data_IF_968452358665
#
_entry.id   IF_968452358665
#
_cell.length_a   1.000
_cell.length_b   1.000
_cell.length_c   1.000
_cell.angle_alpha   90.00
_cell.angle_beta   90.00
_cell.angle_gamma   90.00
#
_symmetry.space_group_name_H-M   'P 1'
#
loop_
_entity.id
_entity.type
_entity.pdbx_description
1 polymer ?
#
# COMPACT_ATOMS: atom_id res chain seq x y z
N UNK A 1 40.65 -3.36 9.50
CA UNK A 1 39.42 -3.99 8.96
C UNK A 1 39.77 -4.94 7.45
N UNK A 2 39.71 -6.27 8.02
CA UNK A 2 40.68 -7.27 7.63
C UNK A 2 39.36 -8.06 6.56
N UNK A 3 39.60 -7.76 5.43
CA UNK A 3 38.53 -9.07 4.48
C UNK A 3 37.63 -8.27 3.83
N UNK A 4 37.75 -7.05 3.47
CA UNK A 4 37.05 -6.28 2.19
C UNK A 4 37.65 -6.29 0.85
N UNK A 5 37.35 -6.71 -0.15
CA UNK A 5 37.90 -6.99 -1.58
C UNK A 5 37.99 -4.97 -1.52
N UNK A 6 39.40 -4.61 -1.54
CA UNK A 6 39.14 -3.32 -2.19
C UNK A 6 39.52 -2.84 -3.75
N UNK A 7 39.17 -1.80 -3.93
CA UNK A 7 39.07 -1.61 -5.35
C UNK A 7 40.32 -0.65 -5.51
N UNK A 8 41.37 -1.06 -6.27
CA UNK A 8 42.63 0.06 -7.07
C UNK A 8 43.21 0.06 -8.21
N UNK A 9 41.90 0.59 -8.88
CA UNK A 9 42.24 1.03 -10.46
C UNK A 9 41.30 0.06 -10.70
N UNK A 10 41.78 -0.54 -12.11
CA UNK A 10 41.43 -1.69 -12.68
C UNK A 10 41.10 -3.03 -12.11
N UNK A 11 41.83 -2.91 -10.67
CA UNK A 11 42.40 -4.63 -10.24
C UNK A 11 41.53 -4.37 -8.60
N UNK A 12 41.34 -5.60 -8.36
CA UNK A 12 40.72 -5.79 -7.38
C UNK A 12 41.81 -6.69 -6.34
N UNK A 13 41.96 -6.27 -5.14
CA UNK A 13 42.55 -6.78 -3.93
C UNK A 13 42.06 -6.98 -2.68
N UNK A 14 42.40 -8.21 -2.66
CA UNK A 14 42.01 -8.84 -1.54
C UNK A 14 43.23 -9.25 -0.40
N UNK A 15 43.20 -8.66 1.07
CA UNK A 15 44.04 -9.00 1.64
C UNK A 15 42.95 -9.75 3.01
N UNK A 16 43.33 -11.08 3.60
CA UNK A 16 43.07 -12.26 4.29
C UNK A 16 43.53 -12.82 5.06
N UNK A 17 44.21 -12.91 6.53
CA UNK A 17 44.93 -13.89 7.23
C UNK A 17 44.71 -15.56 7.04
N UNK A 18 45.61 -15.73 6.17
CA UNK A 18 45.57 -17.36 5.75
C UNK A 18 45.52 -18.48 6.85
N UNK A 19 46.47 -17.92 8.04
CA UNK A 19 46.53 -18.26 9.30
C UNK A 19 46.29 -17.38 10.50
N UNK A 20 45.51 -17.98 11.32
CA UNK A 20 45.39 -17.01 12.67
C UNK A 20 45.98 -17.23 13.97
N UNK A 21 46.15 -16.80 14.33
CA UNK A 21 47.46 -16.61 15.70
C UNK A 21 47.37 -18.58 16.65
N UNK A 22 48.14 -19.00 16.12
CA UNK A 22 48.00 -20.52 16.77
C UNK A 22 49.11 -19.94 17.98
N UNK A 23 48.27 -20.76 19.09
CA UNK A 23 49.38 -20.41 20.19
C UNK A 23 50.43 -21.64 20.71
N UNK A 24 50.61 -22.10 19.16
CA UNK A 24 51.78 -23.31 19.29
C UNK A 24 52.69 -23.18 18.22
N UNK A 25 53.93 -23.75 18.36
CA UNK A 25 54.79 -23.80 17.85
C UNK A 25 54.32 -24.23 16.12
N UNK A 26 54.24 -23.78 15.29
CA UNK A 26 53.90 -24.47 13.57
C UNK A 26 55.21 -24.97 12.64
N UNK A 27 55.01 -26.28 12.63
CA UNK A 27 56.29 -26.70 11.73
C UNK A 27 55.92 -26.85 10.42
N UNK A 28 55.75 -26.04 9.76
CA UNK A 28 55.67 -25.08 8.29
C UNK A 28 54.04 -25.74 8.29
N UNK A 29 53.87 -25.58 6.90
CA UNK A 29 52.66 -25.99 6.23
C UNK A 29 52.05 -25.69 4.51
N UNK A 30 51.10 -25.81 4.37
CA UNK A 30 51.16 -25.25 2.45
C UNK A 30 49.81 -24.81 2.37
N UNK A 31 49.25 -24.04 1.43
CA UNK A 31 47.78 -23.15 1.80
C UNK A 31 47.59 -23.74 0.06
N UNK A 32 46.27 -23.74 0.09
CA UNK A 32 46.13 -23.92 -1.41
C UNK A 32 44.55 -22.88 -1.79
N UNK A 33 44.48 -21.93 -2.60
CA UNK A 33 43.44 -21.42 -3.03
C UNK A 33 42.40 -21.53 -4.28
N UNK A 34 41.57 -21.83 -4.11
CA UNK A 34 41.24 -22.81 -5.29
C UNK A 34 40.30 -21.50 -5.75
N UNK A 35 40.14 -21.72 -7.22
CA UNK A 35 39.16 -20.27 -8.23
C UNK A 35 37.82 -20.97 -8.34
N UNK A 36 37.24 -19.95 -8.90
CA UNK A 36 36.02 -20.83 -9.16
C UNK A 36 35.60 -21.19 -10.54
N UNK A 37 37.05 -20.40 -11.50
CA UNK A 37 37.39 -20.72 -12.59
C UNK A 37 38.46 -20.53 -12.81
N UNK A 38 38.78 -20.95 -13.98
CA UNK A 38 40.44 -20.90 -14.78
C UNK A 38 40.94 -19.49 -14.38
N UNK A 39 42.40 -19.31 -14.40
CA UNK A 39 42.67 -18.04 -14.30
C UNK A 39 44.13 -18.21 -14.79
N UNK A 40 44.16 -16.64 -15.88
CA UNK A 40 45.31 -16.52 -16.27
C UNK A 40 46.62 -15.77 -15.30
N UNK A 41 47.45 -16.48 -15.02
CA UNK A 41 48.77 -16.68 -13.62
C UNK A 41 49.50 -15.76 -14.34
N UNK A 42 49.25 -15.16 -15.44
CA UNK A 42 49.98 -13.10 -15.83
C UNK A 42 49.25 -12.44 -15.16
N UNK A 43 48.12 -12.40 -15.25
CA UNK A 43 47.29 -11.08 -14.49
C UNK A 43 47.28 -10.92 -13.18
N UNK A 44 47.17 -12.12 -12.19
CA UNK A 44 47.00 -12.28 -10.92
C UNK A 44 47.92 -12.22 -10.26
N UNK A 45 48.70 -11.18 -9.06
CA UNK A 45 49.66 -11.13 -8.41
C UNK A 45 49.37 -11.51 -7.24
N UNK A 46 50.19 -12.95 -6.44
CA UNK A 46 50.01 -13.50 -4.91
C UNK A 46 51.00 -12.95 -4.72
N UNK A 47 51.29 -12.48 -3.11
CA UNK A 47 52.04 -12.29 -2.09
C UNK A 47 51.71 -12.88 -1.09
N UNK A 48 52.52 -13.96 -0.65
CA UNK A 48 52.37 -14.30 0.99
C UNK A 48 53.67 -13.89 1.86
N UNK A 49 52.73 -12.83 2.83
CA UNK A 49 53.70 -12.38 4.12
C UNK A 49 53.74 -12.99 5.21
N UNK A 50 54.64 -12.79 6.23
CA UNK A 50 54.53 -13.05 7.71
C UNK A 50 54.66 -11.93 8.14
N UNK A 51 53.83 -11.25 9.62
CA UNK A 51 53.99 -10.22 10.44
C UNK A 51 55.24 -9.50 9.84
N UNK A 52 56.43 -10.37 10.43
CA UNK A 52 57.87 -9.49 9.88
C UNK A 52 57.93 -9.56 8.67
N UNK A 53 57.22 -9.75 7.94
CA UNK A 53 57.60 -8.95 6.34
C UNK A 53 58.04 -10.12 5.38
N UNK A 54 58.69 -10.90 5.86
CA UNK A 54 59.49 -12.21 5.35
C UNK A 54 58.63 -12.91 4.27
N UNK A 55 58.75 -12.37 2.87
CA UNK A 55 58.42 -13.22 1.47
C UNK A 55 58.04 -14.39 1.51
N UNK A 56 56.96 -15.17 1.52
CA UNK A 56 57.00 -16.71 1.13
C UNK A 56 57.08 -17.17 -0.12
N UNK A 57 57.57 -18.14 -0.46
CA UNK A 57 57.32 -18.82 -1.89
C UNK A 57 55.99 -19.15 -2.04
N UNK A 58 55.58 -18.92 -3.55
CA UNK A 58 54.58 -18.69 -4.23
C UNK A 58 54.16 -19.07 -5.13
N UNK A 59 53.45 -20.00 -6.04
CA UNK A 59 53.57 -20.28 -7.15
C UNK A 59 51.72 -20.50 -7.32
N UNK A 60 52.15 -20.48 -8.88
CA UNK A 60 51.17 -19.84 -9.28
C UNK A 60 50.44 -20.64 -10.73
N UNK A 61 49.19 -21.41 -10.60
CA UNK A 61 48.86 -22.67 -11.53
C UNK A 61 47.05 -22.24 -12.00
N UNK A 62 46.91 -22.65 -13.62
CA UNK A 62 45.91 -22.50 -14.07
C UNK A 62 44.27 -22.31 -13.13
N UNK A 63 44.16 -23.55 -12.13
CA UNK A 63 42.94 -23.60 -11.10
C UNK A 63 43.02 -23.42 -9.71
N UNK A 64 44.36 -23.07 -9.33
CA UNK A 64 44.38 -22.66 -7.94
C UNK A 64 46.09 -22.30 -7.68
N UNK A 65 46.22 -21.45 -6.68
CA UNK A 65 47.43 -20.51 -6.01
C UNK A 65 47.74 -21.40 -5.29
N UNK A 66 49.22 -21.89 -4.94
CA UNK A 66 49.65 -22.65 -3.53
C UNK A 66 50.98 -21.31 -3.03
N UNK A 67 51.17 -21.70 -1.85
CA UNK A 67 52.16 -21.19 -0.89
C UNK A 67 52.91 -22.25 -0.32
N UNK A 68 54.25 -22.33 0.01
CA UNK A 68 54.40 -22.98 1.43
C UNK A 68 54.79 -22.07 1.87
N UNK A 69 54.74 -22.48 3.77
CA UNK A 69 55.44 -21.95 4.08
C UNK A 69 56.42 -22.42 4.95
N UNK A 70 57.92 -21.25 5.07
CA UNK A 70 59.12 -21.67 5.32
C UNK A 70 59.03 -22.35 6.73
N UNK A 71 59.79 -23.35 7.08
CA UNK A 71 59.97 -24.02 8.73
C UNK A 71 60.35 -23.11 9.52
N UNK A 72 58.87 -23.36 10.58
CA UNK A 72 58.82 -22.66 12.04
C UNK A 72 58.24 -21.41 11.88
N UNK A 73 56.75 -21.74 11.91
CA UNK A 73 56.69 -20.65 12.17
C UNK A 73 56.34 -19.87 14.12
N UNK A 74 56.35 -18.94 14.63
CA UNK A 74 56.68 -17.86 15.61
C UNK A 74 55.22 -17.85 15.98
N UNK A 75 54.83 -18.90 17.69
CA UNK A 75 53.90 -18.37 18.53
C UNK A 75 53.33 -16.51 18.04
N UNK A 76 52.28 -16.20 17.60
CA UNK A 76 51.38 -15.13 17.49
C UNK A 76 52.02 -14.41 15.58
N UNK A 77 52.85 -15.31 14.67
CA UNK A 77 52.94 -15.01 13.13
C UNK A 77 52.02 -15.37 12.52
N UNK A 78 51.30 -14.35 12.38
CA UNK A 78 50.10 -14.63 11.39
C UNK A 78 50.81 -14.64 9.73
N UNK A 79 49.85 -15.25 8.80
CA UNK A 79 50.14 -15.12 7.57
C UNK A 79 49.56 -14.67 6.72
N UNK A 80 49.66 -13.58 6.00
CA UNK A 80 48.59 -12.20 5.37
C UNK A 80 49.33 -12.88 4.01
N UNK A 81 47.92 -13.08 3.40
CA UNK A 81 47.40 -13.24 1.99
C UNK A 81 47.19 -11.84 0.87
N UNK A 82 47.83 -11.90 0.25
CA UNK A 82 47.26 -10.54 -0.22
C UNK A 82 47.60 -10.84 -2.05
N UNK A 83 46.07 -11.14 -2.19
CA UNK A 83 45.33 -11.32 -3.79
C UNK A 83 45.37 -9.98 -4.55
N UNK A 84 46.10 -9.83 -5.84
CA UNK A 84 45.71 -8.66 -6.33
C UNK A 84 45.00 -9.52 -8.11
N UNK A 85 43.66 -8.75 -8.68
CA UNK A 85 43.18 -10.00 -9.90
C UNK A 85 41.95 -8.61 -10.33
N UNK A 86 42.50 -8.85 -12.12
CA UNK A 86 41.88 -7.86 -12.53
C UNK A 86 40.53 -7.87 -12.33
N UNK A 87 39.48 -6.53 -12.62
CA UNK A 87 38.13 -6.47 -12.12
C UNK A 87 37.38 -7.50 -13.28
N UNK A 88 37.65 -7.76 -14.51
CA UNK A 88 36.96 -8.17 -15.62
C UNK A 88 37.36 -9.96 -14.81
N UNK A 89 37.98 -10.32 -14.21
CA UNK A 89 37.15 -11.33 -13.22
C UNK A 89 36.75 -11.97 -12.93
N UNK A 90 35.72 -10.83 -12.04
CA UNK A 90 34.62 -11.12 -11.29
C UNK A 90 33.17 -10.19 -12.75
N UNK A 91 32.24 -11.33 -13.09
CA UNK A 91 30.97 -10.52 -13.70
C UNK A 91 30.49 -9.45 -12.72
N UNK A 92 30.84 -8.34 -12.69
CA UNK A 92 30.33 -7.16 -11.96
C UNK A 92 29.62 -7.49 -11.47
N UNK A 93 28.99 -6.78 -9.91
CA UNK A 93 28.48 -6.49 -9.32
C UNK A 93 26.94 -6.66 -9.83
N UNK A 94 26.04 -7.48 -10.32
CA UNK A 94 25.21 -7.30 -11.42
C UNK A 94 23.77 -7.72 -9.68
N UNK A 95 23.05 -6.80 -10.41
CA UNK A 95 21.22 -7.08 -9.72
C UNK A 95 20.84 -8.25 -9.60
N UNK A 96 21.43 -9.53 -10.64
CA UNK A 96 20.87 -10.48 -10.96
C UNK A 96 22.14 -11.57 -9.99
N UNK A 97 23.49 -11.47 -9.66
CA UNK A 97 24.40 -12.39 -8.78
C UNK A 97 23.88 -12.05 -7.50
N UNK A 98 23.48 -10.85 -6.75
CA UNK A 98 22.65 -10.17 -5.92
C UNK A 98 21.62 -11.52 -5.37
N UNK A 99 20.34 -11.36 -6.42
CA UNK A 99 19.75 -11.88 -5.89
C UNK A 99 19.50 -13.67 -6.05
N UNK A 100 20.48 -14.36 -7.23
CA UNK A 100 20.69 -15.14 -6.82
C UNK A 100 21.71 -15.85 -5.83
N UNK A 101 22.55 -15.46 -5.05
CA UNK A 101 23.16 -15.27 -3.88
C UNK A 101 22.45 -15.39 -2.87
N UNK A 102 21.38 -14.10 -2.88
CA UNK A 102 20.54 -14.46 -1.60
C UNK A 102 19.43 -15.44 -1.52
N UNK A 103 18.77 -16.06 -2.67
CA UNK A 103 18.17 -16.92 -3.12
C UNK A 103 18.98 -18.61 -2.81
N UNK A 104 20.15 -18.66 -3.43
CA UNK A 104 20.90 -19.28 -2.87
C UNK A 104 20.78 -20.04 -1.69
N UNK A 105 21.29 -18.74 -0.43
CA UNK A 105 22.14 -19.44 0.92
C UNK A 105 20.90 -18.90 1.74
N UNK A 106 19.91 -17.97 1.31
CA UNK A 106 18.81 -17.40 2.41
C UNK A 106 17.13 -17.92 1.91
N UNK A 107 17.43 -19.47 1.10
CA UNK A 107 15.60 -19.40 1.05
C UNK A 107 14.57 -19.65 2.18
N UNK A 108 15.44 -19.92 3.15
CA UNK A 108 14.24 -19.38 4.97
C UNK A 108 13.67 -18.08 4.96
N UNK A 109 14.00 -17.22 3.64
CA UNK A 109 13.75 -15.63 4.05
C UNK A 109 11.86 -15.68 3.02
N UNK A 110 12.01 -17.04 2.23
CA UNK A 110 10.97 -17.04 1.71
C UNK A 110 9.47 -17.23 2.19
N UNK A 111 9.39 -18.10 3.47
CA UNK A 111 8.54 -18.07 4.77
C UNK A 111 7.68 -16.59 5.09
N UNK A 112 8.67 -15.94 5.35
CA UNK A 112 7.83 -14.56 6.08
C UNK A 112 7.12 -14.14 4.55
N UNK A 113 7.53 -14.10 3.60
CA UNK A 113 7.10 -13.63 2.48
C UNK A 113 5.64 -14.50 1.91
N UNK A 114 6.09 -15.47 2.04
CA UNK A 114 5.08 -16.70 1.72
C UNK A 114 3.59 -16.28 2.68
N UNK A 115 4.19 -16.34 3.77
CA UNK A 115 3.04 -16.34 5.18
C UNK A 115 2.82 -15.18 5.00
N UNK A 116 3.56 -13.76 4.58
CA UNK A 116 2.71 -12.31 4.66
C UNK A 116 1.90 -12.13 3.29
N UNK A 117 2.15 -12.70 2.22
CA UNK A 117 1.29 -12.17 1.12
C UNK A 117 -0.02 -13.55 1.22
N UNK A 118 0.48 -14.56 2.02
CA UNK A 118 -1.15 -15.68 2.53
C UNK A 118 -2.20 -14.32 2.84
N UNK A 119 -1.60 -14.20 3.76
CA UNK A 119 -2.28 -13.39 4.76
C UNK A 119 -3.24 -12.05 4.49
N UNK A 120 -2.16 -11.27 3.32
CA UNK A 120 -2.59 -9.76 2.72
C UNK A 120 -3.68 -10.98 1.50
N UNK A 121 -3.58 -12.05 0.77
CA UNK A 121 -4.88 -12.70 0.25
C UNK A 121 -6.10 -12.74 1.17
N UNK A 122 -5.74 -13.46 1.85
CA UNK A 122 -7.01 -13.81 2.91
C UNK A 122 -7.85 -12.60 3.40
N UNK A 123 -6.82 -11.05 3.87
CA UNK A 123 -7.53 -9.98 4.22
C UNK A 123 -8.43 -9.32 2.97
N UNK A 124 -7.79 -9.26 1.68
CA UNK A 124 -8.20 -8.91 0.72
C UNK A 124 -9.63 -9.61 -0.14
N UNK A 125 -9.47 -11.04 0.49
CA UNK A 125 -10.91 -11.00 0.06
C UNK A 125 -11.93 -11.50 0.96
N UNK A 126 -11.86 -11.57 2.05
CA UNK A 126 -12.42 -12.07 3.53
C UNK A 126 -12.25 -11.03 4.13
N UNK A 127 -11.09 -9.92 4.17
CA UNK A 127 -10.91 -8.81 5.61
C UNK A 127 -11.39 -7.73 4.83
N UNK A 128 -12.36 -7.49 4.05
CA UNK A 128 -12.94 -6.19 3.31
C UNK A 128 -14.05 -5.98 3.62
N UNK A 129 -14.68 -5.12 4.87
CA UNK A 129 -16.05 -5.17 4.94
C UNK A 129 -16.75 -4.15 3.69
N UNK A 130 -18.20 -5.05 3.86
CA UNK A 130 -18.66 -4.59 3.06
C UNK A 130 -19.13 -2.54 3.38
N UNK A 131 -19.19 -1.93 2.07
CA UNK A 131 -19.58 -1.00 2.29
C UNK A 131 -21.31 -1.00 2.26
N UNK A 132 -21.35 -0.25 3.40
CA UNK A 132 -22.84 -0.47 3.93
C UNK A 132 -22.91 1.25 3.79
N UNK A 133 -24.03 1.81 2.59
CA UNK A 133 -24.26 2.88 2.50
C UNK A 133 -25.09 3.17 3.55
N UNK A 134 -24.98 4.15 4.80
CA UNK A 134 -25.71 4.14 5.70
C UNK A 134 -26.79 5.64 5.25
N UNK A 135 -27.84 4.88 4.69
CA UNK A 135 -28.80 5.88 4.49
C UNK A 135 -29.21 6.71 5.30
N UNK A 136 -29.06 7.85 5.34
CA UNK A 136 -30.12 8.83 6.17
C UNK A 136 -31.73 8.72 6.20
N UNK A 137 -32.51 8.63 7.07
CA UNK A 137 -33.66 8.71 7.35
C UNK A 137 -33.97 10.19 7.91
N UNK A 138 -34.37 10.71 6.56
CA UNK A 138 -34.80 12.40 7.08
C UNK A 138 -36.36 11.93 7.48
N UNK A 139 -37.02 12.34 8.66
CA UNK A 139 -38.17 12.65 8.92
C UNK A 139 -38.55 14.02 9.40
N UNK A 140 -39.74 14.83 8.61
CA UNK A 140 -39.92 16.01 8.81
C UNK A 140 -40.56 15.85 10.60
N UNK A 141 -39.87 16.98 11.18
CA UNK A 141 -40.65 17.32 12.24
C UNK A 141 -42.24 17.32 12.21
N UNK A 142 -43.08 16.83 13.19
CA UNK A 142 -44.48 16.88 13.42
C UNK A 142 -45.53 17.72 13.31
N UNK A 143 -45.09 18.85 14.09
CA UNK A 143 -45.46 20.24 13.84
C UNK A 143 -45.11 21.15 12.51
N UNK A 144 -44.61 20.75 11.77
CA UNK A 144 -44.03 21.92 10.94
C UNK A 144 -45.09 21.90 9.37
N UNK A 145 -45.34 22.66 8.69
CA UNK A 145 -46.21 22.56 7.52
C UNK A 145 -44.80 22.86 6.83
N UNK A 146 -45.16 22.17 5.31
CA UNK A 146 -44.09 22.45 4.43
C UNK A 146 -44.40 23.89 3.95
N UNK A 147 -45.12 24.74 3.51
CA UNK A 147 -45.03 25.97 3.98
C UNK A 147 -44.49 26.80 4.59
N UNK A 148 -44.59 26.44 6.01
CA UNK A 148 -43.16 27.16 7.40
C UNK A 148 -42.13 26.65 6.79
N UNK A 149 -42.13 25.38 6.61
CA UNK A 149 -40.66 25.12 5.89
C UNK A 149 -39.67 25.51 4.67
N UNK A 150 -40.85 25.82 4.20
CA UNK A 150 -40.53 26.96 2.76
C UNK A 150 -40.18 28.11 3.20
N UNK A 151 -41.18 28.61 3.78
CA UNK A 151 -40.74 30.10 4.83
C UNK A 151 -39.81 30.23 5.65
N UNK A 152 -39.36 28.92 6.19
CA UNK A 152 -37.83 28.90 7.48
C UNK A 152 -36.55 28.98 6.61
N UNK A 153 -36.79 28.33 5.27
CA UNK A 153 -35.92 28.59 4.32
C UNK A 153 -35.05 29.56 3.75
N UNK A 154 -35.96 30.58 3.33
CA UNK A 154 -35.15 31.87 2.47
C UNK A 154 -36.10 32.96 3.26
N UNK A 155 -37.18 33.05 4.50
CA UNK A 155 -37.99 33.98 5.29
C UNK A 155 -38.96 34.48 3.78
N UNK A 156 -39.11 33.88 3.11
CA UNK A 156 -39.92 34.14 2.27
C UNK A 156 -41.02 33.57 1.78
N UNK A 157 -42.27 34.17 1.66
CA UNK A 157 -43.44 33.24 1.48
C UNK A 157 -43.76 32.66 -0.05
N UNK A 158 -43.24 31.66 -0.61
CA UNK A 158 -43.37 31.97 -2.43
C UNK A 158 -44.67 31.10 -2.25
N UNK A 159 -45.82 31.33 -3.84
CA UNK A 159 -46.56 30.53 -4.20
C UNK A 159 -46.30 29.02 -4.08
N UNK A 160 -45.50 28.54 -4.13
CA UNK A 160 -44.98 27.25 -4.57
C UNK A 160 -45.50 26.44 -2.91
N UNK A 161 -45.00 27.06 -2.05
CA UNK A 161 -44.75 26.56 -0.93
C UNK A 161 -46.33 26.63 -0.50
N UNK A 162 -47.50 27.64 -0.53
CA UNK A 162 -48.89 27.37 -0.61
C UNK A 162 -49.20 26.16 -1.10
N UNK A 163 -48.96 26.35 -2.49
CA UNK A 163 -49.38 24.75 -3.28
C UNK A 163 -48.92 23.92 -2.40
N UNK A 164 -47.52 23.45 -1.94
CA UNK A 164 -47.36 22.65 -1.05
C UNK A 164 -48.36 22.33 -0.13
N UNK A 165 -48.91 22.41 0.34
CA UNK A 165 -50.35 22.54 1.61
C UNK A 165 -51.27 21.87 0.98
N UNK A 166 -51.60 22.15 -0.55
CA UNK A 166 -52.52 20.83 -1.17
C UNK A 166 -52.06 19.57 -0.84
N UNK A 167 -50.89 19.38 -1.36
CA UNK A 167 -50.41 18.03 -1.27
C UNK A 167 -50.35 17.29 0.20
N UNK A 168 -50.02 18.43 1.14
CA UNK A 168 -50.13 18.21 2.57
C UNK A 168 -51.18 17.65 2.71
N UNK A 169 -52.59 18.13 2.94
CA UNK A 169 -53.43 17.87 3.53
C UNK A 169 -54.26 16.64 2.74
N UNK A 170 -53.83 16.32 1.45
CA UNK A 170 -53.95 15.00 0.56
C UNK A 170 -53.13 13.97 1.35
N UNK A 171 -52.27 14.11 1.68
CA UNK A 171 -51.29 13.07 2.42
C UNK A 171 -51.77 12.95 4.15
N UNK A 172 -52.36 13.76 4.36
CA UNK A 172 -53.19 13.89 5.30
C UNK A 172 -55.12 13.24 5.62
N UNK A 173 -55.45 12.69 4.65
CA UNK A 173 -56.45 12.58 3.77
C UNK A 173 -57.84 13.51 4.15
N UNK A 174 -57.24 14.39 4.24
CA UNK A 174 -58.48 15.64 3.83
C UNK A 174 -58.71 15.89 2.59
N UNK A 175 -58.05 15.84 1.43
CA UNK A 175 -58.41 16.04 0.33
C UNK A 175 -58.04 14.59 -0.64
N UNK A 176 -58.60 14.70 -1.86
CA UNK A 176 -58.42 13.76 -2.78
C UNK A 176 -58.07 14.85 -4.21
N UNK A 177 -57.30 14.25 -5.11
CA UNK A 177 -56.82 15.01 -5.99
C UNK A 177 -56.92 13.90 -7.06
N UNK A 178 -57.57 13.98 -8.09
CA UNK A 178 -57.91 13.10 -9.30
C UNK A 178 -57.13 13.83 -10.46
N UNK A 179 -56.82 13.39 -11.47
CA UNK A 179 -56.08 13.88 -13.04
C UNK A 179 -57.52 13.50 -13.76
N UNK A 180 -58.16 15.10 -14.27
CA UNK A 180 -59.12 14.61 -15.52
C UNK A 180 -58.49 14.42 -17.19
N UNK A 181 -58.20 13.14 -17.58
CA UNK A 181 -57.50 13.05 -18.76
C UNK A 181 -58.63 13.64 -19.85
N UNK A 182 -57.93 14.64 -20.26
CA UNK A 182 -58.48 15.42 -21.93
C UNK A 182 -56.91 15.47 -22.59
N UNK A 183 -57.64 15.16 -23.56
CA UNK A 183 -56.47 14.89 -25.27
C UNK A 183 -55.40 16.19 -25.05
N UNK A 184 -55.42 16.90 -24.15
CA UNK A 184 -54.10 18.02 -24.60
C UNK A 184 -53.82 18.37 -23.59
N UNK A 185 -54.37 18.57 -22.11
CA UNK A 185 -53.68 19.30 -20.70
C UNK A 185 -54.08 18.13 -19.44
N UNK A 186 -53.91 17.88 -18.55
CA UNK A 186 -54.20 17.69 -17.39
C UNK A 186 -54.64 18.22 -16.93
N UNK A 187 -56.06 18.17 -16.69
CA UNK A 187 -56.81 18.74 -15.73
C UNK A 187 -56.81 18.17 -14.15
N UNK A 188 -56.81 19.22 -13.09
CA UNK A 188 -56.45 18.20 -11.50
C UNK A 188 -57.74 19.01 -11.31
N UNK A 189 -58.74 17.58 -10.74
CA UNK A 189 -59.99 17.99 -9.75
C UNK A 189 -59.70 17.60 -7.95
N UNK A 190 -59.66 18.57 -7.40
CA UNK A 190 -59.47 18.90 -5.95
C UNK A 190 -61.09 18.63 -5.17
N UNK A 191 -61.08 17.23 -4.54
CA UNK A 191 -62.64 17.27 -3.41
C UNK A 191 -61.84 17.48 -2.21
N UNK A 192 -62.96 17.81 -1.80
CA UNK A 192 -62.90 18.08 -0.31
C UNK A 192 -63.58 16.40 0.18
N UNK A 193 -62.34 16.01 1.63
CA UNK A 193 -63.16 14.75 1.45
C UNK A 193 -63.60 14.81 3.11
N UNK A 194 -62.65 16.07 3.76
CA UNK A 194 -63.03 16.22 5.48
C UNK A 194 -63.05 17.49 6.11
N UNK A 195 -63.33 18.07 6.80
CA UNK A 195 -63.29 19.35 7.26
C UNK A 195 -61.42 19.60 8.14
N UNK A 196 -60.57 21.01 7.80
CA UNK A 196 -59.54 20.89 8.57
C UNK A 196 -59.65 20.65 10.26
N UNK A 197 -58.58 19.99 11.10
CA UNK A 197 -59.27 19.80 12.28
C UNK A 197 -59.41 21.04 13.19
N UNK A 198 -60.01 21.69 14.06
CA UNK A 198 -59.67 22.59 14.82
C UNK A 198 -58.54 23.28 15.47
N UNK A 199 -57.45 22.36 15.71
CA UNK A 199 -55.94 22.44 15.69
C UNK A 199 -55.04 22.99 14.68
N UNK A 200 -56.15 22.64 13.45
CA UNK A 200 -54.78 23.12 12.74
C UNK A 200 -54.64 24.92 12.50
N UNK A 201 -53.68 25.07 11.96
CA UNK A 201 -53.17 26.75 11.86
C UNK A 201 -53.78 27.67 11.39
N UNK A 202 -53.97 29.01 11.88
CA UNK A 202 -55.00 29.93 11.03
C UNK A 202 -54.75 30.23 9.42
N UNK A 203 -53.32 30.20 8.97
CA UNK A 203 -53.01 30.46 7.66
C UNK A 203 -53.93 29.26 7.02
N UNK A 204 -53.71 28.02 7.44
CA UNK A 204 -54.36 27.03 6.78
C UNK A 204 -55.78 27.16 6.54
N UNK A 205 -56.35 27.30 8.05
CA UNK A 205 -58.26 27.50 7.71
C UNK A 205 -58.47 28.65 6.50
N UNK A 206 -57.47 29.48 6.33
CA UNK A 206 -58.20 30.67 5.82
C UNK A 206 -57.99 30.22 4.33
N UNK A 207 -56.55 29.58 3.74
CA UNK A 207 -56.05 29.16 2.68
C UNK A 207 -57.34 28.41 2.19
N UNK A 208 -57.06 27.46 3.07
CA UNK A 208 -58.02 25.92 2.77
C UNK A 208 -60.57 26.16 2.34
N UNK A 209 -60.75 27.70 3.29
CA UNK A 209 -61.52 27.91 3.11
C UNK A 209 -61.71 28.90 1.81
N UNK A 210 -60.77 29.34 1.41
CA UNK A 210 -60.33 30.44 0.09
C UNK A 210 -60.42 29.49 -1.06
N UNK A 211 -59.39 28.43 -0.85
CA UNK A 211 -59.43 27.32 -1.84
C UNK A 211 -60.95 26.98 -2.34
N UNK A 212 -62.00 26.47 -1.44
CA UNK A 212 -63.24 25.86 -1.54
C UNK A 212 -64.09 26.36 -2.08
N UNK A 213 -64.33 27.80 -0.94
CA UNK A 213 -65.47 28.84 -0.73
C UNK A 213 -66.35 27.97 -0.82
N UNK A 214 -66.90 27.52 0.22
CA UNK A 214 -68.05 26.99 0.48
C UNK A 214 -68.45 25.31 -0.09
N UNK A 215 -67.82 25.19 -1.36
CA UNK A 215 -67.99 24.32 -2.05
C UNK A 215 -66.94 22.96 -1.95
N UNK A 216 -67.84 21.79 -2.44
CA UNK A 216 -66.73 20.45 -1.89
C UNK A 216 -65.80 19.77 -3.10
N UNK A 217 -65.98 20.79 -4.14
CA UNK A 217 -64.88 20.37 -5.58
C UNK A 217 -64.62 21.70 -6.57
N UNK A 218 -63.36 21.65 -6.47
CA UNK A 218 -62.78 22.24 -7.51
C UNK A 218 -61.94 21.98 -8.73
N UNK A 219 -62.05 22.62 -9.87
CA UNK A 219 -61.34 22.06 -10.94
C UNK A 219 -59.96 23.17 -11.17
N UNK A 220 -58.77 22.73 -11.36
CA UNK A 220 -57.54 23.28 -11.63
C UNK A 220 -57.22 22.80 -13.05
N UNK A 221 -57.08 24.06 -14.24
CA UNK A 221 -56.58 23.62 -15.60
C UNK A 221 -54.91 24.69 -15.40
#
# INVERSE_FOLDING_TARGET
AYGLLRENGDRYELQFPALYDLGDLVRGGSFRIHFPEAIDSAEVELMASTTDGTRLPTAKWATYLSGELPGYLLPGDQVMIDLSFPKSYLPGSSWGLFLQLLWKNNAWLAIPLLLGSFLYLLWYFFGRDPKVVLMTRYTPPPDLTPAEAGFLWDEKLHKKDLVSLIYYWAAQGLLHITELDNDRKSDYQLTKVKDLPPTAKDFEKVMFSGLFKGRSTVTVS
#
